data_IF_194409932197
#
_entry.id   IF_194409932197
#
_cell.length_a   1.000
_cell.length_b   1.000
_cell.length_c   1.000
_cell.angle_alpha   90.00
_cell.angle_beta   90.00
_cell.angle_gamma   90.00
#
_symmetry.space_group_name_H-M   'P 1'
#
loop_
_entity.id
_entity.type
_entity.pdbx_description
1 polymer ?
#
# COMPACT_ATOMS: atom_id res chain seq x y z
N UNK A 1 -5.84 17.86 -56.31
CA UNK A 1 -6.10 16.75 -57.45
C UNK A 1 -6.23 14.98 -57.25
N UNK A 2 -6.96 14.09 -57.41
CA UNK A 2 -6.73 13.02 -57.55
C UNK A 2 -6.29 11.84 -58.23
N UNK A 3 -5.00 11.55 -57.41
CA UNK A 3 -4.07 10.96 -58.25
C UNK A 3 -4.43 9.34 -58.99
N UNK A 4 -5.73 9.04 -59.08
CA UNK A 4 -6.09 7.98 -59.67
C UNK A 4 -7.18 8.47 -60.11
N UNK A 5 -7.27 8.16 -61.65
CA UNK A 5 -8.11 8.64 -62.66
C UNK A 5 -10.01 7.80 -62.34
N UNK A 6 -10.55 8.39 -62.60
CA UNK A 6 -12.35 8.18 -62.37
C UNK A 6 -12.66 6.78 -63.11
N UNK A 7 -12.15 6.56 -64.02
CA UNK A 7 -12.17 5.38 -64.69
C UNK A 7 -11.94 3.91 -64.04
N UNK A 8 -10.35 4.26 -63.34
CA UNK A 8 -9.75 3.01 -63.42
C UNK A 8 -10.03 2.75 -61.63
N UNK A 9 -10.80 3.17 -61.11
CA UNK A 9 -11.20 3.15 -59.64
C UNK A 9 -12.22 1.85 -59.94
N UNK A 10 -12.91 1.31 -60.58
CA UNK A 10 -13.97 0.36 -61.28
C UNK A 10 -12.98 -1.06 -61.79
N UNK A 11 -11.90 -0.96 -61.77
CA UNK A 11 -11.11 -2.09 -61.72
C UNK A 11 -10.53 -2.56 -60.64
N UNK A 12 -10.91 -3.94 -60.93
CA UNK A 12 -10.46 -5.00 -59.56
C UNK A 12 -9.06 -4.81 -58.77
N UNK A 13 -7.99 -4.85 -60.33
CA UNK A 13 -6.60 -4.36 -59.64
C UNK A 13 -6.35 -2.89 -58.82
N UNK A 14 -6.98 -1.80 -59.59
CA UNK A 14 -6.85 -1.12 -58.79
C UNK A 14 -7.43 -0.89 -57.57
N UNK A 15 -8.86 -2.02 -56.94
CA UNK A 15 -9.26 -2.00 -55.81
C UNK A 15 -8.27 -2.97 -55.00
N UNK A 16 -7.89 -4.06 -55.47
CA UNK A 16 -6.79 -4.56 -54.54
C UNK A 16 -5.46 -3.89 -54.00
N UNK A 17 -4.85 -3.38 -55.07
CA UNK A 17 -3.78 -2.32 -54.70
C UNK A 17 -4.14 -1.15 -53.83
N UNK A 18 -5.32 -0.53 -53.73
CA UNK A 18 -5.55 0.40 -52.80
C UNK A 18 -5.96 -0.31 -51.44
N UNK A 19 -6.63 -1.46 -51.24
CA UNK A 19 -6.97 -2.44 -50.37
C UNK A 19 -5.51 -2.61 -49.50
N UNK A 20 -4.33 -3.16 -50.40
CA UNK A 20 -3.49 -3.74 -50.20
C UNK A 20 -2.87 -2.56 -49.20
N UNK A 21 -2.65 -0.87 -49.76
CA UNK A 21 -1.94 0.35 -49.03
C UNK A 21 -2.99 0.57 -47.94
N UNK A 22 -4.19 0.20 -48.13
CA UNK A 22 -4.70 0.86 -46.38
C UNK A 22 -4.37 -0.44 -45.30
N UNK A 23 -4.31 -1.92 -45.76
CA UNK A 23 -4.01 -3.10 -44.88
C UNK A 23 -2.46 -2.29 -44.28
N UNK A 24 -1.63 -2.00 -45.38
CA UNK A 24 -0.15 -1.65 -44.61
C UNK A 24 -0.05 -0.57 -43.68
N UNK A 25 -1.05 0.32 -44.00
CA UNK A 25 -1.17 1.14 -43.42
C UNK A 25 -2.01 1.40 -41.97
N UNK A 26 -2.85 0.27 -41.71
CA UNK A 26 -3.55 0.21 -40.54
C UNK A 26 -2.78 -0.91 -39.96
N UNK A 27 -1.69 -1.83 -40.72
CA UNK A 27 -1.27 -2.46 -40.00
C UNK A 27 -0.03 -1.59 -39.05
N UNK A 28 0.74 -0.73 -39.79
CA UNK A 28 1.59 -0.07 -39.25
C UNK A 28 0.81 1.19 -38.07
N UNK A 29 -0.20 1.56 -38.35
CA UNK A 29 -0.95 2.07 -36.90
C UNK A 29 -1.23 1.74 -35.83
N UNK A 30 -1.70 -0.17 -35.82
CA UNK A 30 -1.45 -0.80 -34.77
C UNK A 30 -0.46 -1.56 -34.10
N UNK A 31 0.57 -1.38 -35.24
CA UNK A 31 2.18 -1.55 -34.38
C UNK A 31 2.80 -0.45 -33.48
N UNK A 32 2.02 1.23 -33.83
CA UNK A 32 2.26 2.00 -33.00
C UNK A 32 1.55 2.26 -31.77
N UNK A 33 0.39 1.90 -32.08
CA UNK A 33 -0.92 2.44 -30.83
C UNK A 33 -0.42 1.01 -29.90
N UNK A 34 -0.26 -0.15 -30.22
CA UNK A 34 -0.44 -0.96 -29.63
C UNK A 34 0.99 -1.21 -27.90
N UNK A 35 2.22 -0.53 -28.74
CA UNK A 35 3.00 -0.46 -27.32
C UNK A 35 2.81 0.74 -26.34
N UNK A 36 2.36 1.51 -27.09
CA UNK A 36 1.41 3.19 -26.56
C UNK A 36 0.38 2.47 -25.70
N UNK A 37 -0.58 1.70 -26.25
CA UNK A 37 -1.43 1.38 -24.87
C UNK A 37 -1.01 0.48 -23.83
N UNK A 38 0.34 -0.44 -24.10
CA UNK A 38 0.62 -1.31 -23.03
C UNK A 38 1.87 -0.12 -21.97
N UNK A 39 2.37 0.71 -22.40
CA UNK A 39 2.90 2.14 -22.06
C UNK A 39 1.98 2.87 -20.76
N UNK A 40 0.95 3.13 -21.50
CA UNK A 40 -0.42 3.77 -21.04
C UNK A 40 -0.81 2.92 -19.43
N UNK A 41 -1.11 1.58 -19.91
CA UNK A 41 -1.43 0.71 -18.77
C UNK A 41 -0.41 0.38 -17.93
N UNK A 42 0.50 0.29 -18.39
CA UNK A 42 2.05 0.36 -17.50
C UNK A 42 2.05 1.27 -16.34
N UNK A 43 1.49 2.23 -16.56
CA UNK A 43 1.96 3.46 -15.60
C UNK A 43 0.86 3.56 -14.81
N UNK A 44 -0.25 2.64 -14.67
CA UNK A 44 -1.11 2.34 -13.41
C UNK A 44 -0.81 1.03 -12.56
N UNK A 45 0.38 0.06 -13.26
CA UNK A 45 1.09 -1.02 -12.73
C UNK A 45 1.83 -0.94 -11.32
N UNK A 46 1.44 -1.68 -10.26
CA UNK A 46 1.98 -1.72 -9.11
C UNK A 46 3.02 -2.61 -9.31
N UNK A 47 3.40 -3.10 -7.39
CA UNK A 47 3.64 -4.53 -7.23
C UNK A 47 3.03 -5.41 -7.46
N UNK A 48 1.80 -4.95 -7.36
CA UNK A 48 0.38 -6.11 -7.52
C UNK A 48 0.35 -6.87 -8.89
N UNK A 49 0.48 -5.75 -10.16
CA UNK A 49 0.19 -6.47 -11.25
C UNK A 49 1.67 -6.41 -12.38
N UNK A 50 3.27 -5.69 -11.94
CA UNK A 50 4.05 -5.15 -12.47
C UNK A 50 4.49 -6.81 -13.21
N UNK A 51 3.88 -7.70 -13.35
CA UNK A 51 4.37 -8.80 -14.73
C UNK A 51 3.24 -9.21 -15.34
N UNK A 52 2.11 -8.69 -15.37
CA UNK A 52 1.12 -8.55 -16.07
C UNK A 52 1.46 -7.36 -17.04
N UNK A 53 0.91 -7.95 -18.69
CA UNK A 53 1.00 -7.11 -19.65
C UNK A 53 -0.38 -7.11 -20.54
N UNK A 54 -1.08 -6.83 -19.87
CA UNK A 54 -2.61 -6.54 -20.35
C UNK A 54 -2.74 -4.93 -20.80
N UNK A 55 -3.11 -5.05 -21.93
CA UNK A 55 -3.53 -3.55 -23.02
C UNK A 55 -4.16 -2.55 -21.66
N UNK A 56 -5.26 -3.12 -21.05
CA UNK A 56 -5.80 -2.17 -20.21
C UNK A 56 -5.98 -2.71 -18.82
N UNK A 57 -5.39 -2.08 -18.00
CA UNK A 57 -5.38 -1.51 -16.27
C UNK A 57 -6.58 -3.17 -15.73
N UNK A 58 -6.17 -3.92 -15.51
CA UNK A 58 -7.12 -5.34 -14.85
C UNK A 58 -7.94 -4.98 -13.76
N UNK A 59 -7.55 -3.90 -12.94
CA UNK A 59 -8.20 -2.68 -11.70
C UNK A 59 -9.36 -2.28 -11.65
N UNK A 60 -9.95 -2.28 -13.75
CA UNK A 60 -11.01 -1.63 -14.07
C UNK A 60 -12.50 -2.37 -14.24
N UNK A 61 -11.76 -4.26 -14.22
CA UNK A 61 -12.93 -5.23 -14.72
C UNK A 61 -12.68 -6.25 -13.37
N UNK A 62 -11.42 -6.19 -12.83
CA UNK A 62 -11.18 -7.36 -11.50
C UNK A 62 -10.86 -6.53 -10.15
N UNK A 63 -12.15 -6.79 -9.50
CA UNK A 63 -12.41 -6.44 -8.00
C UNK A 63 -11.08 -6.34 -7.45
N UNK A 64 -10.90 -7.91 -7.54
CA UNK A 64 -9.57 -8.04 -6.75
C UNK A 64 -8.39 -7.96 -6.63
N UNK A 65 -8.31 -7.44 -8.02
CA UNK A 65 -7.21 -6.40 -8.03
C UNK A 65 -6.94 -5.14 -8.00
N UNK A 66 -8.38 -4.53 -8.08
CA UNK A 66 -8.49 -3.50 -7.21
C UNK A 66 -8.07 -3.51 -5.88
N UNK A 67 -8.88 -4.13 -5.09
CA UNK A 67 -8.92 -4.78 -3.98
C UNK A 67 -7.54 -4.94 -3.25
N UNK A 68 -6.71 -5.34 -4.08
CA UNK A 68 -4.82 -5.91 -3.84
C UNK A 68 -4.20 -4.69 -4.06
N UNK A 69 -4.60 -3.85 -5.48
CA UNK A 69 -3.73 -2.40 -5.06
C UNK A 69 -4.44 -1.15 -3.74
N UNK A 70 -5.42 -1.30 -3.44
CA UNK A 70 -5.63 -0.72 -2.43
C UNK A 70 -5.08 -0.88 -0.77
N UNK A 71 -5.32 -2.44 -0.72
CA UNK A 71 -4.37 -3.34 0.45
C UNK A 71 -2.74 -2.55 0.41
N UNK A 72 -2.05 -2.52 -0.97
CA UNK A 72 -0.46 -2.37 -1.01
C UNK A 72 -0.92 -0.68 -1.17
N UNK A 73 -1.41 -0.34 -1.14
CA UNK A 73 -1.71 1.51 -1.31
C UNK A 73 -1.79 2.08 0.16
N UNK A 74 -2.63 1.04 1.08
CA UNK A 74 -3.25 1.22 2.61
C UNK A 74 -2.25 1.06 3.49
N UNK A 75 -1.53 -0.28 3.05
CA UNK A 75 -0.17 -0.58 4.41
C UNK A 75 1.60 -0.26 3.32
N UNK A 76 1.22 0.97 2.55
CA UNK A 76 2.45 1.75 2.68
C UNK A 76 3.77 0.70 1.60
N UNK A 77 3.04 -0.34 1.03
CA UNK A 77 3.47 -1.66 0.21
C UNK A 77 4.52 -1.98 1.43
N UNK A 78 4.00 -2.19 2.67
CA UNK A 78 4.88 -3.41 3.50
C UNK A 78 3.54 -3.97 3.97
N UNK A 79 4.39 -5.32 3.14
CA UNK A 79 3.22 -6.39 3.96
C UNK A 79 3.72 -6.94 5.11
N UNK A 80 4.60 -6.80 5.39
CA UNK A 80 4.74 -7.12 7.06
C UNK A 80 3.60 -6.02 8.10
N UNK A 81 3.85 -5.01 7.57
CA UNK A 81 2.56 -4.51 8.54
C UNK A 81 0.90 -4.85 8.19
N UNK A 82 0.56 -5.23 6.86
CA UNK A 82 -0.16 -6.07 6.67
C UNK A 82 -0.71 -7.41 7.08
N UNK A 83 0.39 -8.12 7.49
CA UNK A 83 0.59 -9.52 8.29
C UNK A 83 0.50 -9.73 9.61
N UNK A 84 0.91 -8.35 10.34
CA UNK A 84 0.71 -8.26 11.73
C UNK A 84 -0.27 -7.69 12.00
N UNK A 85 -1.04 -6.63 11.52
CA UNK A 85 -2.57 -5.93 11.62
C UNK A 85 -3.29 -7.23 11.63
N UNK A 86 -3.36 -7.84 10.22
CA UNK A 86 -4.67 -9.10 10.14
C UNK A 86 -4.20 -10.11 10.34
N UNK A 87 -3.00 -10.35 10.90
CA UNK A 87 -3.13 -11.79 11.57
C UNK A 87 -2.58 -12.79 10.41
N UNK A 88 -2.15 -12.26 9.13
CA UNK A 88 -2.25 -13.02 8.06
C UNK A 88 -0.72 -13.48 7.60
N UNK A 89 -0.37 -14.39 6.47
CA UNK A 89 1.33 -14.52 6.14
C UNK A 89 1.37 -14.83 4.66
N UNK A 90 0.24 -13.78 4.36
CA UNK A 90 0.86 -12.93 2.62
C UNK A 90 2.62 -13.07 2.77
N UNK A 91 2.81 -13.20 1.52
CA UNK A 91 4.36 -13.20 1.05
C UNK A 91 4.22 -11.75 0.16
N UNK A 92 3.10 -11.16 -0.87
CA UNK A 92 2.92 -10.14 -1.51
C UNK A 92 1.83 -9.76 -1.88
N UNK A 93 1.07 -8.28 -1.60
CA UNK A 93 0.05 -7.77 -1.73
C UNK A 93 -0.96 -8.65 -3.09
N UNK A 94 -0.56 -9.05 -4.35
CA UNK A 94 -1.22 -9.66 -5.34
C UNK A 94 -1.58 -11.41 -4.28
N UNK A 95 -1.18 -11.80 -3.91
CA UNK A 95 -1.46 -12.67 -3.20
C UNK A 95 -2.95 -13.02 -1.63
N UNK A 96 -3.17 -11.54 -1.36
CA UNK A 96 -4.20 -11.17 -0.58
C UNK A 96 -5.60 -11.06 -1.30
N UNK A 97 -6.53 -12.28 -1.15
CA UNK A 97 -8.07 -12.66 -1.08
C UNK A 97 -8.65 -11.61 -0.24
N UNK A 98 -9.85 -10.89 -1.22
CA UNK A 98 -10.98 -10.47 -0.25
C UNK A 98 -11.26 -11.39 0.92
N UNK A 99 -11.97 -10.68 1.65
CA UNK A 99 -12.76 -11.37 2.60
C UNK A 99 -13.48 -11.71 2.35
N UNK A 100 -14.24 -12.71 2.53
CA UNK A 100 -15.26 -13.21 2.71
C UNK A 100 -16.82 -12.58 2.92
N UNK A 101 -17.77 -12.29 2.31
CA UNK A 101 -18.97 -12.04 2.92
C UNK A 101 -19.79 -12.33 4.37
N UNK A 102 -20.98 -11.50 4.85
CA UNK A 102 -21.11 -11.80 6.08
C UNK A 102 -20.82 -11.05 7.53
N UNK A 103 -19.71 -10.33 6.67
CA UNK A 103 -18.99 -9.46 8.11
C UNK A 103 -18.98 -8.04 8.16
N UNK A 104 -20.51 -7.94 7.66
CA UNK A 104 -21.19 -5.85 8.08
C UNK A 104 -21.39 -6.26 9.14
N UNK A 105 -21.70 -7.30 9.83
CA UNK A 105 -22.02 -6.73 11.43
C UNK A 105 -20.54 -6.20 12.34
N UNK A 106 -19.70 -7.04 11.96
CA UNK A 106 -18.28 -6.58 12.70
C UNK A 106 -18.03 -5.35 12.00
N UNK A 107 -18.15 -5.00 10.76
CA UNK A 107 -17.69 -3.82 10.59
C UNK A 107 -18.30 -2.22 10.74
N UNK A 108 -19.84 -2.71 11.19
CA UNK A 108 -20.72 -1.76 11.90
C UNK A 108 -19.90 -1.67 13.37
N UNK A 109 -20.19 -2.71 14.08
CA UNK A 109 -19.43 -2.89 15.35
C UNK A 109 -18.05 -1.84 15.96
N UNK A 110 -16.96 -2.25 14.45
CA UNK A 110 -15.68 -1.19 14.53
C UNK A 110 -15.73 0.08 14.19
N UNK A 111 -16.62 0.46 13.03
CA UNK A 111 -17.32 2.19 12.75
C UNK A 111 -17.67 2.46 13.99
N UNK A 112 -18.69 2.03 14.64
CA UNK A 112 -19.26 2.61 16.13
C UNK A 112 -18.28 2.31 16.95
N UNK A 113 -17.34 1.66 17.61
CA UNK A 113 -16.36 1.59 18.34
C UNK A 113 -15.39 2.83 18.23
N UNK A 114 -15.02 3.11 17.22
CA UNK A 114 -13.87 4.26 16.37
C UNK A 114 -14.56 5.54 16.81
N UNK A 115 -15.71 5.90 16.70
CA UNK A 115 -17.20 6.74 16.19
C UNK A 115 -17.11 7.20 17.77
N UNK A 116 -17.05 6.17 18.70
CA UNK A 116 -17.38 6.11 20.39
C UNK A 116 -15.89 6.56 20.82
N UNK A 117 -14.80 5.99 20.16
CA UNK A 117 -13.53 6.58 21.13
C UNK A 117 -12.44 6.78 20.46
N UNK A 118 -12.37 7.87 19.37
CA UNK A 118 -11.27 8.33 18.41
C UNK A 118 -9.77 8.19 18.97
N UNK A 119 -9.36 7.28 18.25
CA UNK A 119 -8.07 6.81 18.08
C UNK A 119 -7.32 7.88 18.30
N UNK A 120 -6.19 8.29 19.04
CA UNK A 120 -5.36 9.72 19.04
C UNK A 120 -4.43 9.18 17.79
N UNK A 121 -4.09 10.33 17.00
CA UNK A 121 -3.11 10.27 16.05
C UNK A 121 -1.82 9.16 16.50
N UNK A 122 -0.95 9.44 17.83
CA UNK A 122 0.09 8.64 17.71
C UNK A 122 -0.36 7.15 17.95
N UNK A 123 -1.32 6.56 18.18
CA UNK A 123 -1.83 5.10 17.82
C UNK A 123 -1.87 4.01 17.05
N UNK A 124 -1.95 4.88 15.60
CA UNK A 124 -2.40 4.24 14.50
C UNK A 124 -0.98 4.58 13.30
N UNK A 125 -1.19 3.82 12.52
CA UNK A 125 -0.73 4.65 11.40
C UNK A 125 -1.28 5.16 9.57
N UNK A 126 -0.55 6.28 9.06
CA UNK A 126 -1.77 6.83 8.23
C UNK A 126 -1.35 5.83 6.85
N UNK A 127 -2.25 5.00 6.04
CA UNK A 127 -1.88 4.59 4.94
C UNK A 127 -1.95 5.71 3.57
N UNK A 128 -1.02 4.87 2.48
CA UNK A 128 -1.19 5.78 1.52
C UNK A 128 0.04 6.87 1.73
N UNK A 129 1.08 7.15 2.46
CA UNK A 129 2.15 7.89 3.15
C UNK A 129 3.16 7.44 2.26
N UNK A 130 3.75 6.68 2.12
CA UNK A 130 5.44 5.86 1.67
C UNK A 130 4.88 4.42 0.42
N UNK A 131 5.71 4.50 -0.29
CA UNK A 131 5.53 3.26 -0.78
C UNK A 131 7.38 2.91 -1.02
N UNK A 132 7.83 2.19 -0.44
CA UNK A 132 9.59 1.99 -0.57
C UNK A 132 9.49 0.93 -1.72
N UNK A 133 10.47 1.53 -2.76
CA UNK A 133 10.52 0.48 -4.04
C UNK A 133 10.63 1.87 -5.01
N UNK A 134 9.94 3.13 -4.81
CA UNK A 134 10.57 3.79 -5.64
C UNK A 134 9.56 4.60 -6.86
N UNK A 135 8.33 4.00 -7.16
CA UNK A 135 7.29 4.25 -8.56
C UNK A 135 6.41 4.94 -8.25
N UNK A 136 6.04 5.78 -6.91
CA UNK A 136 4.93 6.03 -7.07
C UNK A 136 5.00 6.90 -5.83
N UNK A 137 4.40 8.33 -5.63
CA UNK A 137 3.83 9.51 -4.83
C UNK A 137 2.52 9.10 -4.32
N UNK A 138 2.00 8.23 -3.40
CA UNK A 138 1.12 7.91 -3.07
C UNK A 138 -0.30 9.25 -2.69
N UNK A 139 -0.85 8.82 -2.45
CA UNK A 139 -1.90 10.26 -2.56
C UNK A 139 -2.00 11.30 -1.34
N UNK A 140 -2.07 10.45 -0.50
CA UNK A 140 -1.95 11.41 1.03
C UNK A 140 -0.19 12.04 1.47
N UNK A 141 0.65 11.08 1.04
CA UNK A 141 1.93 11.99 0.49
C UNK A 141 2.01 13.14 -0.23
N UNK A 142 1.46 13.01 -1.24
CA UNK A 142 1.23 14.52 -2.27
C UNK A 142 0.41 15.15 -1.65
N UNK A 143 -0.98 15.22 -0.54
CA UNK A 143 -1.63 16.11 0.19
C UNK A 143 -0.92 16.90 1.27
N UNK A 144 -0.09 16.04 2.16
CA UNK A 144 0.52 16.25 2.82
C UNK A 144 1.60 17.61 2.36
N UNK A 145 2.34 16.81 1.19
CA UNK A 145 3.38 17.44 0.96
C UNK A 145 3.11 19.14 0.25
N UNK A 146 1.64 18.92 -0.20
CA UNK A 146 0.83 20.57 -0.25
C UNK A 146 0.44 21.19 0.06
N UNK A 147 0.11 20.45 1.57
CA UNK A 147 0.32 21.32 3.04
C UNK A 147 1.16 21.68 3.59
N UNK A 148 2.62 21.97 3.36
CA UNK A 148 4.09 21.66 3.44
C UNK A 148 4.04 22.86 2.61
N UNK A 149 3.85 22.83 1.56
CA UNK A 149 4.23 24.16 0.68
C UNK A 149 3.26 25.20 0.47
N UNK A 150 2.03 24.78 1.40
CA UNK A 150 1.24 26.23 1.67
C UNK A 150 1.14 27.18 2.51
N UNK A 151 2.01 25.77 3.80
CA UNK A 151 2.62 26.70 4.93
C UNK A 151 3.65 27.31 4.87
N UNK A 152 4.37 27.61 3.23
CA UNK A 152 5.43 28.12 2.74
C UNK A 152 5.60 28.87 2.14
N UNK A 153 4.83 29.27 1.00
CA UNK A 153 3.95 30.02 0.16
C UNK A 153 4.88 29.46 -1.04
N UNK A 154 5.04 27.89 -0.92
CA UNK A 154 5.90 27.24 -1.99
C UNK A 154 7.69 27.69 -1.87
N UNK A 155 7.79 28.44 -1.13
CA UNK A 155 9.31 28.46 -1.16
C UNK A 155 10.40 27.01 -0.18
N UNK A 156 11.25 27.20 -0.62
CA UNK A 156 11.99 26.07 -0.08
C UNK A 156 12.81 26.29 1.08
N UNK A 157 13.25 27.71 0.51
CA UNK A 157 14.07 28.00 2.12
C UNK A 157 13.57 28.15 3.24
N UNK A 158 12.03 29.00 3.02
CA UNK A 158 10.98 28.90 4.00
C UNK A 158 10.79 27.94 4.83
N UNK A 159 10.63 26.41 3.92
CA UNK A 159 10.43 25.74 4.30
C UNK A 159 11.86 25.03 5.29
N UNK A 160 12.84 25.39 5.12
CA UNK A 160 14.31 24.70 5.49
C UNK A 160 14.48 25.63 6.88
N UNK A 161 13.73 26.81 7.09
CA UNK A 161 13.84 27.96 7.74
C UNK A 161 12.76 27.35 9.27
N UNK A 162 11.63 27.05 8.62
CA UNK A 162 10.83 26.86 9.25
C UNK A 162 10.13 25.72 10.16
N UNK A 163 11.14 24.87 9.26
CA UNK A 163 10.91 23.06 10.06
C UNK A 163 12.40 22.30 10.31
N UNK A 164 13.06 23.50 10.47
CA UNK A 164 14.58 23.43 10.69
C UNK A 164 15.26 21.78 9.54
N UNK A 165 14.80 22.31 8.31
CA UNK A 165 15.25 21.21 7.54
C UNK A 165 16.28 21.30 6.38
N UNK A 166 16.85 20.66 5.81
CA UNK A 166 17.97 21.13 4.58
C UNK A 166 17.69 20.05 3.26
N UNK A 167 17.04 20.86 2.60
CA UNK A 167 16.02 20.39 1.43
C UNK A 167 16.66 21.04 0.01
N UNK A 168 16.93 20.50 -0.90
CA UNK A 168 17.14 21.24 -2.20
C UNK A 168 16.40 21.84 -2.55
N UNK A 169 14.63 20.81 -2.23
CA UNK A 169 13.98 21.10 -3.54
C UNK A 169 12.66 20.09 -2.67
N UNK A 170 11.27 20.47 -2.99
CA UNK A 170 10.48 19.95 -2.42
C UNK A 170 10.19 18.39 -3.08
N UNK A 171 10.90 18.12 -4.24
CA UNK A 171 11.19 16.52 -4.51
C UNK A 171 11.43 15.49 -3.51
N UNK A 172 12.71 16.30 -2.71
CA UNK A 172 13.19 15.86 -1.26
C UNK A 172 12.45 15.51 0.11
N UNK A 173 11.32 16.46 0.02
CA UNK A 173 10.19 16.49 1.21
C UNK A 173 9.27 15.01 1.37
N UNK A 174 10.04 14.15 2.24
CA UNK A 174 9.53 12.89 2.37
C UNK A 174 8.23 13.02 3.87
N UNK A 175 7.92 11.59 3.76
CA UNK A 175 6.79 11.44 4.78
C UNK A 175 7.97 10.93 6.04
N UNK A 176 7.07 11.13 7.52
CA UNK A 176 7.71 10.77 8.83
C UNK A 176 7.02 9.56 8.41
N UNK A 177 8.25 8.07 8.73
CA UNK A 177 7.94 6.88 8.98
C UNK A 177 8.12 6.41 10.52
N UNK A 178 6.63 5.96 10.66
CA UNK A 178 6.39 5.52 12.40
C UNK A 178 6.89 4.51 12.86
N UNK A 179 7.42 4.08 13.74
CA UNK A 179 7.74 3.03 14.56
C UNK A 179 6.65 2.23 15.67
N UNK A 180 5.17 2.97 15.59
CA UNK A 180 4.50 2.68 17.28
C UNK A 180 4.45 1.41 17.77
N UNK A 181 5.03 0.36 17.27
CA UNK A 181 4.60 -0.83 17.84
C UNK A 181 5.89 -1.23 19.00
N UNK A 182 7.69 -0.24 18.22
CA UNK A 182 8.72 -0.17 19.37
C UNK A 182 8.61 0.45 20.60
N UNK A 183 8.77 -0.40 21.30
CA UNK A 183 8.99 0.06 22.76
C UNK A 183 9.72 1.55 22.93
N UNK A 184 10.69 1.62 22.58
CA UNK A 184 11.61 2.82 22.42
C UNK A 184 11.34 3.67 21.26
N UNK A 185 10.10 3.76 20.52
CA UNK A 185 9.91 5.11 19.39
C UNK A 185 9.02 5.97 20.56
N UNK A 186 9.75 7.43 20.33
CA UNK A 186 9.22 8.18 20.65
C UNK A 186 9.04 9.29 19.64
N UNK A 187 8.21 10.32 19.98
CA UNK A 187 7.65 11.56 18.97
C UNK A 187 8.79 12.23 19.31
N UNK A 188 9.85 12.78 18.08
CA UNK A 188 10.70 13.40 18.19
C UNK A 188 10.12 15.15 18.68
N UNK A 189 8.99 15.34 18.56
CA UNK A 189 8.35 16.35 18.46
C UNK A 189 8.67 17.32 17.80
N UNK A 190 9.11 17.34 16.38
CA UNK A 190 9.74 18.78 15.62
C UNK A 190 8.78 18.79 15.08
N UNK A 191 8.54 20.59 14.49
CA UNK A 191 7.92 21.36 13.98
C UNK A 191 6.84 20.56 12.94
N UNK A 192 7.69 19.79 11.65
CA UNK A 192 7.28 18.81 10.64
C UNK A 192 6.62 17.33 11.47
N UNK A 193 6.95 16.85 12.32
CA UNK A 193 5.99 15.58 12.93
C UNK A 193 5.01 16.37 13.51
N UNK A 194 5.00 17.31 14.54
CA UNK A 194 3.50 17.76 15.16
C UNK A 194 2.88 18.17 13.45
N UNK A 195 2.81 19.24 12.32
CA UNK A 195 1.92 19.18 11.25
C UNK A 195 1.71 17.40 10.49
N UNK A 196 2.49 17.21 10.65
CA UNK A 196 2.22 15.51 9.94
C UNK A 196 1.19 14.71 11.10
N UNK A 197 1.14 14.67 12.15
CA UNK A 197 0.28 14.32 13.20
C UNK A 197 -1.18 14.94 13.10
N UNK A 198 -1.10 16.05 12.82
CA UNK A 198 -2.16 17.20 12.92
C UNK A 198 -2.83 16.95 11.51
N UNK A 199 -2.21 16.45 10.33
CA UNK A 199 -2.70 16.12 9.21
C UNK A 199 -3.35 15.08 9.24
N UNK A 200 -2.95 14.00 9.92
CA UNK A 200 -2.99 12.87 10.10
C UNK A 200 -4.15 12.77 11.06
N UNK A 201 -5.01 13.48 11.90
CA UNK A 201 -6.03 13.28 12.71
C UNK A 201 -6.92 13.77 12.09
N UNK A 202 -6.87 15.06 10.78
CA UNK A 202 -7.71 15.43 9.59
C UNK A 202 -8.12 14.04 8.97
N UNK A 203 -7.52 13.38 8.82
CA UNK A 203 -7.86 11.98 7.27
C UNK A 203 -9.04 11.25 8.54
N UNK A 204 -10.04 10.97 6.98
CA UNK A 204 -10.85 9.97 6.91
C UNK A 204 -10.16 8.43 7.84
N UNK A 205 -10.95 7.74 8.67
CA UNK A 205 -10.77 6.68 9.54
C UNK A 205 -10.62 5.59 8.90
N UNK A 206 -10.65 5.41 7.77
CA UNK A 206 -10.53 4.22 6.50
C UNK A 206 -9.14 4.18 6.11
N UNK A 207 -8.23 5.29 6.16
CA UNK A 207 -7.17 5.29 6.01
C UNK A 207 -5.68 5.32 6.81
N UNK A 208 -6.07 4.56 8.25
CA UNK A 208 -6.19 4.56 9.57
C UNK A 208 -5.81 2.82 9.49
N UNK A 209 -4.53 2.66 9.48
CA UNK A 209 -3.69 1.09 9.91
C UNK A 209 -3.50 0.92 11.16
N UNK A 210 -4.35 0.32 12.00
CA UNK A 210 -3.84 -0.06 13.50
C UNK A 210 -2.73 -0.70 13.52
N UNK A 211 -2.09 -0.82 14.50
CA UNK A 211 -0.75 -1.36 15.24
C UNK A 211 -1.54 -2.30 16.00
N UNK A 212 -0.90 -3.97 15.48
CA UNK A 212 -1.34 -5.15 16.08
C UNK A 212 -0.07 -5.33 17.30
N UNK A 213 0.23 -5.39 18.61
CA UNK A 213 0.97 -5.81 19.36
C UNK A 213 1.18 -6.74 19.54
N UNK A 214 -0.08 -7.94 19.25
CA UNK A 214 -0.56 -9.07 19.49
C UNK A 214 0.48 -9.95 17.97
N UNK A 215 0.18 -9.53 16.90
CA UNK A 215 0.77 -9.61 15.53
C UNK A 215 2.38 -9.04 15.35
N UNK A 216 2.97 -7.91 15.81
CA UNK A 216 4.24 -7.91 16.23
C UNK A 216 4.91 -8.88 16.77
N UNK A 217 4.26 -9.40 17.79
CA UNK A 217 5.11 -9.95 18.59
C UNK A 217 4.88 -11.25 18.66
N UNK A 218 3.78 -12.57 17.45
CA UNK A 218 4.02 -13.27 17.05
C UNK A 218 4.83 -13.21 16.29
N UNK A 219 4.88 -12.40 14.74
CA UNK A 219 5.21 -12.51 13.78
C UNK A 219 6.70 -12.11 13.71
N UNK A 220 6.96 -11.13 14.66
CA UNK A 220 8.14 -10.43 14.93
C UNK A 220 9.36 -11.12 16.07
N UNK A 221 8.52 -11.59 16.66
CA UNK A 221 9.43 -12.13 17.76
C UNK A 221 9.30 -13.77 17.87
N UNK A 222 8.03 -14.19 18.20
CA UNK A 222 7.73 -15.73 18.57
C UNK A 222 7.96 -16.46 17.27
N UNK A 223 7.73 -16.03 15.68
CA UNK A 223 7.65 -16.79 14.64
C UNK A 223 9.50 -17.11 14.29
N UNK A 224 10.15 -16.30 14.85
CA UNK A 224 11.75 -15.91 14.74
C UNK A 224 12.23 -17.04 15.28
N UNK A 225 11.62 -17.13 16.83
CA UNK A 225 12.47 -18.23 17.67
C UNK A 225 11.70 -19.79 17.21
N UNK A 226 10.94 -19.69 17.38
CA UNK A 226 9.79 -20.90 17.09
C UNK A 226 9.98 -21.65 15.71
N UNK A 227 9.70 -20.64 14.58
CA UNK A 227 9.00 -21.09 13.58
C UNK A 227 7.99 -20.42 13.26
N UNK A 228 7.45 -20.40 11.58
CA UNK A 228 6.26 -20.42 11.50
C UNK A 228 5.07 -21.23 11.63
N UNK A 229 5.69 -22.33 11.99
CA UNK A 229 5.00 -23.60 12.02
C UNK A 229 3.56 -23.50 13.80
N UNK A 230 3.44 -23.87 14.37
CA UNK A 230 3.04 -23.84 15.53
C UNK A 230 2.93 -24.83 16.61
N UNK A 231 3.44 -26.06 15.76
CA UNK A 231 3.94 -27.33 16.85
C UNK A 231 5.36 -27.14 17.82
N UNK A 232 5.74 -26.44 16.95
CA UNK A 232 7.16 -26.13 18.08
C UNK A 232 6.60 -25.28 19.09
N UNK A 233 6.23 -24.45 18.80
CA UNK A 233 5.84 -23.46 20.35
C UNK A 233 4.90 -23.96 21.08
N UNK A 234 3.79 -25.05 20.32
CA UNK A 234 3.16 -25.84 21.14
C UNK A 234 3.73 -26.89 22.65
N UNK A 235 4.52 -27.65 21.59
CA UNK A 235 5.68 -28.35 22.30
C UNK A 235 6.44 -28.16 23.66
N UNK A 236 7.20 -26.84 23.67
CA UNK A 236 7.81 -25.93 24.52
C UNK A 236 7.16 -25.46 25.43
N UNK A 237 5.94 -24.59 24.92
CA UNK A 237 5.26 -24.27 25.86
C UNK A 237 4.17 -24.84 26.94
N UNK A 238 3.62 -26.35 26.07
CA UNK A 238 3.00 -26.98 27.12
C UNK A 238 1.60 -26.58 26.51
N UNK A 239 1.55 -26.05 25.39
CA UNK A 239 0.13 -25.01 25.35
C UNK A 239 -0.22 -26.40 24.00
N UNK A 240 -1.48 -26.15 23.32
CA UNK A 240 -2.34 -26.73 22.52
C UNK A 240 -3.35 -25.92 21.23
N UNK A 241 -2.38 -24.71 21.08
CA UNK A 241 -2.97 -23.82 20.01
C UNK A 241 -3.16 -24.74 19.18
N UNK A 242 -4.48 -24.02 18.17
CA UNK A 242 -4.76 -24.75 16.94
C UNK A 242 -3.50 -23.78 15.78
N UNK A 243 -3.53 -22.77 16.42
CA UNK A 243 -2.73 -21.47 15.12
C UNK A 243 -2.71 -20.37 16.36
N UNK A 244 -0.76 -19.68 15.78
CA UNK A 244 -0.88 -18.84 16.24
C UNK A 244 -1.32 -17.54 16.50
N UNK A 245 -2.51 -17.67 15.74
CA UNK A 245 -3.82 -16.53 15.83
C UNK A 245 -4.92 -16.52 16.80
N UNK A 246 -3.86 -17.38 17.57
CA UNK A 246 -4.90 -17.32 19.26
C UNK A 246 -4.33 -16.92 19.95
N UNK A 247 -2.75 -16.66 20.27
CA UNK A 247 -1.68 -16.35 20.72
C UNK A 247 -1.88 -14.72 20.81
N UNK A 248 -2.44 -13.85 22.26
CA UNK A 248 -2.03 -13.17 22.50
C UNK A 248 -1.12 -12.50 23.13
N UNK A 249 -0.45 -11.29 23.18
CA UNK A 249 0.42 -10.93 24.33
C UNK A 249 -0.06 -10.20 25.25
N UNK A 250 0.30 -11.01 26.65
CA UNK A 250 -0.61 -10.62 27.71
C UNK A 250 0.08 -9.24 28.19
N UNK A 251 -1.05 -8.67 28.82
CA UNK A 251 -0.73 -7.39 29.68
C UNK A 251 0.21 -7.25 31.05
N UNK A 252 0.64 -8.42 31.43
CA UNK A 252 1.71 -8.22 32.66
C UNK A 252 2.25 -9.84 32.04
N UNK A 253 3.52 -9.76 32.75
CA UNK A 253 4.52 -11.23 32.80
C UNK A 253 3.70 -12.14 33.08
N UNK A 254 3.77 -13.34 32.52
CA UNK A 254 3.01 -14.59 32.21
C UNK A 254 3.67 -15.18 33.55
N UNK A 255 3.42 -16.46 34.45
CA UNK A 255 3.77 -17.14 35.34
C UNK A 255 4.38 -17.74 35.06
N UNK A 256 4.03 -18.67 33.67
CA UNK A 256 4.96 -19.84 32.96
C UNK A 256 6.03 -19.02 32.79
N UNK A 257 7.48 -19.79 33.38
CA UNK A 257 8.56 -19.33 33.05
C UNK A 257 9.17 -19.09 31.43
N UNK A 258 9.02 -20.09 30.96
CA UNK A 258 9.15 -19.62 29.31
C UNK A 258 8.44 -18.29 28.41
N UNK A 259 7.21 -18.74 28.94
CA UNK A 259 6.75 -17.81 28.16
C UNK A 259 7.01 -15.87 28.70
N UNK A 260 7.00 -16.28 29.68
CA UNK A 260 7.31 -14.74 30.59
C UNK A 260 8.60 -14.30 30.05
N UNK A 261 10.13 -15.51 29.42
CA UNK A 261 10.97 -14.91 28.66
C UNK A 261 10.67 -14.75 27.70
N UNK A 262 10.18 -15.21 26.77
CA UNK A 262 9.21 -14.55 26.08
C UNK A 262 8.70 -13.44 25.37
N UNK A 263 7.99 -13.13 26.96
CA UNK A 263 7.32 -11.43 26.91
C UNK A 263 8.66 -10.83 27.69
N UNK A 264 9.34 -10.61 28.76
CA UNK A 264 10.21 -9.96 28.46
C UNK A 264 11.44 -9.65 27.58
N UNK A 265 11.59 -10.70 26.54
CA UNK A 265 12.52 -10.47 24.93
C UNK A 265 12.04 -9.99 24.26
N UNK A 266 10.98 -9.67 24.17
CA UNK A 266 9.70 -8.49 23.39
C UNK A 266 9.81 -7.29 24.16
N UNK A 267 8.24 -7.08 25.16
CA UNK A 267 8.36 -5.93 25.78
C UNK A 267 9.44 -5.44 26.70
#
# INVERSE_FOLDING_TARGET
MPLISIVGRKSTAVRLLTAAIYAVLVAGAVTMVYPFLIMVSGSFKTDVDKNDFDLFPAFFRDEVVLYRKHLECKYNNRITLYNAANRAKAYEFRTVDPPPAGRERRVKDWKEFEASRPAVASSYVLGYMNHFGDRMRLWKHRQFRRRLMELCDGDIEEYNRKFEARQAGWVGVGSIVEGITGRRYQLAGSAQEREFYAFKAEQPTWFRVYASLDGSYVQGYLEAIYGREIEHYNRLHGSRWRSYRHVILPRTAPAQKLQRKDWEGFV
#
